data_IF_295760687207
#
_entry.id   IF_295760687207
#
_cell.length_a   1.000
_cell.length_b   1.000
_cell.length_c   1.000
_cell.angle_alpha   90.00
_cell.angle_beta   90.00
_cell.angle_gamma   90.00
#
_symmetry.space_group_name_H-M   'P 1'
#
loop_
_entity.id
_entity.type
_entity.pdbx_description
1 polymer ?
#
# COMPACT_ATOMS: atom_id res chain seq x y z
N UNK A 1 8.40 8.84 -9.49
CA UNK A 1 9.69 9.17 -10.09
C UNK A 1 9.51 10.82 -10.58
N UNK A 2 8.71 11.34 -10.76
CA UNK A 2 8.60 13.16 -10.95
C UNK A 2 9.12 13.33 -10.04
N UNK A 3 8.02 13.00 -8.26
CA UNK A 3 8.11 13.96 -7.32
C UNK A 3 9.19 13.61 -6.35
N UNK A 4 10.25 12.39 -7.11
CA UNK A 4 11.19 11.74 -6.17
C UNK A 4 11.07 10.73 -4.69
N UNK A 5 10.24 10.02 -5.12
CA UNK A 5 8.85 8.88 -4.70
C UNK A 5 9.72 7.98 -4.83
N UNK A 6 9.99 7.38 -5.81
CA UNK A 6 10.40 6.20 -7.14
C UNK A 6 12.50 5.97 -6.63
N UNK A 7 12.20 5.10 -7.21
CA UNK A 7 13.82 3.89 -6.92
C UNK A 7 14.47 4.65 -7.85
N UNK A 8 14.13 5.55 -8.87
CA UNK A 8 15.16 6.42 -9.38
C UNK A 8 14.65 7.88 -9.04
N UNK A 9 15.44 8.99 -7.72
CA UNK A 9 15.33 9.89 -7.28
C UNK A 9 15.76 11.08 -8.12
N UNK A 10 14.89 11.25 -8.99
CA UNK A 10 15.76 12.09 -10.18
C UNK A 10 15.01 13.55 -9.63
N UNK A 11 15.03 13.67 -8.69
CA UNK A 11 14.59 15.12 -8.21
C UNK A 11 15.24 15.58 -7.28
N UNK A 12 16.85 15.72 -7.01
CA UNK A 12 17.96 15.92 -6.23
C UNK A 12 17.78 17.10 -5.76
N UNK A 13 16.61 18.55 -6.35
CA UNK A 13 16.61 19.56 -5.95
C UNK A 13 15.25 19.67 -4.82
N UNK A 14 14.82 18.79 -5.16
CA UNK A 14 13.21 18.81 -4.50
C UNK A 14 12.26 19.54 -5.00
N UNK A 15 12.59 20.12 -6.02
CA UNK A 15 11.65 21.06 -6.85
C UNK A 15 10.74 20.47 -7.79
N UNK A 16 8.72 21.34 -7.09
CA UNK A 16 7.98 20.51 -7.87
C UNK A 16 8.17 20.81 -9.41
N UNK A 17 7.77 19.17 -10.10
CA UNK A 17 7.75 19.01 -10.94
C UNK A 17 7.11 19.65 -12.33
N UNK A 18 8.09 20.29 -13.36
CA UNK A 18 6.98 21.21 -14.35
C UNK A 18 5.70 21.06 -14.70
N UNK A 19 4.73 21.65 -15.20
CA UNK A 19 3.54 21.53 -15.97
C UNK A 19 3.90 20.64 -17.00
N UNK A 20 4.68 20.70 -17.87
CA UNK A 20 4.66 19.34 -19.15
C UNK A 20 5.17 18.19 -18.78
N UNK A 21 6.47 18.09 -17.90
CA UNK A 21 6.41 16.82 -17.46
C UNK A 21 5.65 16.03 -16.42
N UNK A 22 4.59 16.87 -15.70
CA UNK A 22 3.35 15.99 -15.45
C UNK A 22 2.84 15.79 -16.80
N UNK A 23 2.44 17.00 -17.55
CA UNK A 23 0.80 15.86 -18.76
C UNK A 23 1.90 15.04 -19.24
N UNK A 24 3.27 14.56 -19.52
CA UNK A 24 4.02 14.02 -20.42
C UNK A 24 3.75 12.49 -19.52
N UNK A 25 3.71 12.85 -18.30
CA UNK A 25 3.51 11.33 -17.12
C UNK A 25 2.12 11.04 -16.92
N UNK A 26 1.13 11.78 -16.78
CA UNK A 26 -0.29 11.55 -16.83
C UNK A 26 -0.75 10.78 -18.56
N UNK A 27 0.20 11.02 -19.41
CA UNK A 27 -0.23 10.60 -20.81
C UNK A 27 0.11 8.81 -20.76
N UNK A 28 1.00 8.62 -19.75
CA UNK A 28 0.94 7.26 -19.81
C UNK A 28 0.55 6.31 -18.21
N UNK A 29 -0.47 7.19 -17.88
CA UNK A 29 -1.77 7.19 -16.81
C UNK A 29 -3.30 6.45 -17.44
N UNK A 30 -3.35 5.26 -17.88
CA UNK A 30 -4.98 5.11 -18.33
C UNK A 30 -4.97 3.47 -17.65
N UNK A 31 -5.48 2.94 -16.99
CA UNK A 31 -5.87 1.65 -16.28
C UNK A 31 -7.12 1.05 -17.86
N UNK A 32 -8.28 1.78 -18.21
CA UNK A 32 -8.46 1.24 -18.99
C UNK A 32 -7.55 1.03 -20.46
N UNK A 33 -6.50 1.28 -21.09
CA UNK A 33 -6.02 0.90 -22.04
C UNK A 33 -5.13 -0.38 -21.02
N UNK A 34 -5.44 -1.27 -20.35
CA UNK A 34 -5.13 -2.31 -19.74
C UNK A 34 -5.76 -3.67 -20.31
N UNK A 35 -5.70 -4.38 -21.13
CA UNK A 35 -6.54 -5.49 -21.29
C UNK A 35 -6.09 -6.98 -20.63
N UNK A 36 -6.36 -7.46 -20.22
CA UNK A 36 -6.90 -8.57 -19.27
C UNK A 36 -7.53 -9.78 -19.71
N UNK A 37 -6.49 -11.04 -20.02
CA UNK A 37 -7.46 -12.30 -20.42
C UNK A 37 -7.51 -13.00 -19.63
N UNK A 38 -7.91 -13.50 -18.84
CA UNK A 38 -7.62 -14.67 -17.82
C UNK A 38 -7.73 -15.99 -18.07
N UNK A 39 -8.34 -16.30 -19.44
CA UNK A 39 -7.99 -17.60 -19.93
C UNK A 39 -6.53 -17.64 -20.88
N UNK A 40 -6.27 -17.13 -21.15
CA UNK A 40 -4.96 -16.74 -21.64
C UNK A 40 -3.68 -16.47 -20.68
N UNK A 41 -4.27 -16.00 -19.58
CA UNK A 41 -3.37 -15.53 -18.68
C UNK A 41 -2.43 -14.22 -19.02
N UNK A 42 -2.90 -13.60 -20.27
CA UNK A 42 -1.97 -12.29 -20.69
C UNK A 42 -2.53 -11.16 -20.09
N UNK A 43 -1.88 -10.32 -20.18
CA UNK A 43 -2.04 -8.65 -20.13
C UNK A 43 -1.42 -8.09 -21.08
N UNK A 44 -2.38 -7.40 -22.03
CA UNK A 44 -1.66 -6.25 -22.74
C UNK A 44 -1.99 -4.91 -22.37
N UNK A 45 -1.64 -3.95 -23.02
CA UNK A 45 -1.66 -2.49 -23.07
C UNK A 45 -2.09 -1.95 -24.59
N UNK A 46 -2.98 -1.22 -24.85
CA UNK A 46 -3.80 -0.83 -26.33
C UNK A 46 -3.07 1.05 -26.84
N UNK A 47 -2.30 1.19 -25.36
CA UNK A 47 -1.37 2.51 -25.27
C UNK A 47 -0.27 2.25 -24.73
N UNK A 48 0.61 3.67 -24.68
CA UNK A 48 1.82 3.23 -24.06
C UNK A 48 1.81 3.70 -22.46
N UNK A 49 0.96 2.78 -21.92
CA UNK A 49 0.71 3.46 -20.17
C UNK A 49 2.30 2.52 -19.60
N UNK A 50 2.04 3.13 -18.72
CA UNK A 50 3.14 2.21 -17.31
C UNK A 50 2.43 1.57 -16.31
N UNK A 51 2.89 0.55 -15.93
CA UNK A 51 2.12 0.02 -14.34
C UNK A 51 3.27 -0.18 -13.44
N UNK A 52 2.19 0.40 -12.19
CA UNK A 52 3.20 0.71 -10.97
C UNK A 52 2.49 -0.37 -10.00
N UNK A 53 2.80 -1.29 -9.47
CA UNK A 53 1.93 -2.63 -8.30
C UNK A 53 2.49 -2.07 -7.22
N UNK A 54 3.62 -0.81 -6.34
CA UNK A 54 3.55 -0.30 -5.17
C UNK A 54 2.36 -0.70 -4.19
N UNK A 55 1.19 -0.55 -4.95
CA UNK A 55 -0.20 -0.35 -4.60
C UNK A 55 -0.52 -2.04 -3.78
N UNK A 56 -0.22 -3.12 -4.20
CA UNK A 56 -0.71 -4.20 -3.72
C UNK A 56 0.59 -4.93 -3.49
N UNK A 57 2.07 -4.92 -3.96
CA UNK A 57 3.12 -5.99 -4.08
C UNK A 57 3.62 -6.31 -2.83
N UNK A 58 3.09 -5.53 -1.39
CA UNK A 58 3.30 -6.02 -0.13
C UNK A 58 2.54 -7.03 0.52
N UNK A 59 1.25 -6.32 0.45
CA UNK A 59 0.23 -7.26 0.52
C UNK A 59 -0.09 -8.70 -0.45
N UNK A 60 0.33 -8.25 -1.42
CA UNK A 60 0.36 -9.86 -2.46
C UNK A 60 1.37 -10.92 -1.80
N UNK A 61 2.82 -10.29 -1.29
CA UNK A 61 3.71 -10.98 -0.84
C UNK A 61 3.36 -11.52 0.81
N UNK A 62 2.55 -10.61 1.24
CA UNK A 62 1.93 -11.36 2.71
C UNK A 62 1.08 -12.10 3.04
N UNK A 63 -0.05 -12.31 1.37
CA UNK A 63 -0.72 -13.44 1.00
C UNK A 63 -0.04 -14.88 0.28
N UNK A 64 1.09 -14.35 -0.40
CA UNK A 64 1.65 -15.78 -0.91
C UNK A 64 2.83 -16.45 0.13
N UNK A 65 3.06 -15.87 1.30
CA UNK A 65 3.67 -16.77 2.06
C UNK A 65 2.50 -17.03 3.03
N UNK A 66 1.60 -16.59 3.43
CA UNK A 66 -0.03 -17.17 4.58
C UNK A 66 -0.16 -18.28 3.52
N UNK A 67 -0.13 -18.75 2.44
CA UNK A 67 -0.61 -19.67 1.39
C UNK A 67 0.16 -20.72 1.56
N UNK A 68 1.71 -20.56 1.50
CA UNK A 68 2.59 -21.62 1.28
C UNK A 68 3.04 -22.16 2.77
N UNK A 69 2.61 -21.23 3.92
CA UNK A 69 1.96 -21.68 5.41
C UNK A 69 1.00 -22.76 5.43
N UNK A 70 -0.01 -22.34 4.83
CA UNK A 70 -1.40 -23.46 4.68
C UNK A 70 -1.40 -24.67 4.05
N UNK A 71 -0.73 -24.57 2.90
CA UNK A 71 -0.25 -25.28 2.43
C UNK A 71 0.58 -26.43 3.20
N UNK A 72 1.49 -25.76 4.28
CA UNK A 72 2.11 -27.09 4.80
C UNK A 72 1.18 -27.81 6.32
N UNK A 73 0.26 -27.06 6.27
CA UNK A 73 -0.74 -27.37 7.07
C UNK A 73 -0.06 -26.52 8.70
N UNK A 74 0.61 -25.15 8.60
CA UNK A 74 0.67 -24.10 9.15
C UNK A 74 -0.17 -23.35 9.47
N UNK A 75 -1.34 -23.17 10.22
CA UNK A 75 -2.60 -22.69 10.58
C UNK A 75 -2.06 -21.52 12.02
N UNK A 76 -1.80 -21.74 12.35
CA UNK A 76 -1.03 -20.68 13.59
C UNK A 76 0.05 -19.72 13.28
N UNK A 77 0.25 -18.52 12.48
CA UNK A 77 0.76 -17.72 11.73
C UNK A 77 0.47 -16.36 12.25
N UNK A 78 1.54 -15.48 12.28
CA UNK A 78 1.57 -13.84 11.84
C UNK A 78 2.24 -13.14 11.07
N UNK A 79 2.42 -13.31 10.15
CA UNK A 79 3.12 -12.80 8.49
C UNK A 79 3.08 -11.67 8.11
N UNK A 80 4.09 -10.51 8.29
CA UNK A 80 3.91 -9.09 7.93
C UNK A 80 5.46 -8.71 7.04
N UNK A 81 4.46 -7.94 6.13
CA UNK A 81 6.30 -7.40 4.94
C UNK A 81 5.51 -5.84 5.38
N UNK A 82 6.62 -5.11 5.65
CA UNK A 82 6.66 -4.10 5.89
C UNK A 82 5.38 -3.10 6.13
N UNK A 83 4.65 -3.48 7.32
CA UNK A 83 3.21 -3.04 7.81
C UNK A 83 2.12 -3.92 7.05
N UNK A 84 2.25 -4.37 6.42
CA UNK A 84 0.73 -5.27 6.10
C UNK A 84 1.19 -6.58 6.40
N UNK A 85 -0.11 -6.67 6.62
CA UNK A 85 -0.13 -8.40 7.90
C UNK A 85 -1.42 -9.50 7.29
N UNK A 86 -1.12 -10.56 7.53
CA UNK A 86 -2.01 -11.84 7.38
C UNK A 86 -2.35 -12.72 8.92
N UNK A 87 -2.66 -12.65 9.77
CA UNK A 87 -2.97 -13.32 10.71
C UNK A 87 -3.62 -14.29 10.78
N UNK A 88 -3.80 -16.09 11.52
CA UNK A 88 -4.72 -16.69 11.36
C UNK A 88 -4.28 -17.49 12.56
N UNK A 89 -5.11 -18.10 13.34
CA UNK A 89 -5.24 -18.86 14.45
C UNK A 89 -4.77 -18.28 15.93
N UNK A 90 -3.99 -19.00 16.60
CA UNK A 90 -3.51 -18.69 17.94
C UNK A 90 -1.85 -18.62 17.72
N UNK A 91 -1.61 -17.56 19.02
CA UNK A 91 -0.44 -17.44 18.89
C UNK A 91 0.55 -18.55 20.06
N UNK A 92 -0.51 -19.13 21.07
CA UNK A 92 0.24 -20.35 21.57
C UNK A 92 -1.13 -21.60 22.08
N UNK A 93 -0.64 -22.69 22.94
CA UNK A 93 -1.25 -23.92 22.94
C UNK A 93 -2.74 -23.05 24.08
N UNK A 94 -2.23 -21.76 24.29
CA UNK A 94 -3.45 -21.05 25.53
C UNK A 94 -4.79 -20.76 24.61
N UNK A 95 -5.01 -20.83 22.99
CA UNK A 95 -5.79 -20.62 22.26
C UNK A 95 -5.91 -18.75 22.36
N UNK A 96 -4.74 -18.32 22.61
CA UNK A 96 -5.11 -17.30 22.49
C UNK A 96 -4.70 -16.23 20.87
N UNK A 97 -5.57 -15.25 21.02
CA UNK A 97 -5.45 -14.63 19.23
C UNK A 97 -4.31 -14.05 19.46
N UNK A 98 -4.41 -13.08 18.35
CA UNK A 98 -3.07 -12.54 17.82
C UNK A 98 -3.80 -11.15 18.43
N UNK A 99 -3.07 -10.25 18.30
CA UNK A 99 -3.28 -9.06 18.69
C UNK A 99 -2.39 -7.94 18.07
N UNK A 100 -2.84 -7.62 16.93
CA UNK A 100 -1.87 -7.11 15.94
C UNK A 100 -2.91 -5.26 16.49
N UNK A 101 -1.85 -4.13 16.58
CA UNK A 101 -1.77 -2.80 16.26
C UNK A 101 -1.69 -2.30 15.60
N UNK A 102 -2.90 -0.81 15.57
CA UNK A 102 -2.71 0.16 14.60
C UNK A 102 -1.71 1.36 15.11
N UNK A 103 -1.04 1.69 14.28
CA UNK A 103 -0.20 2.77 14.45
C UNK A 103 -0.89 3.98 14.62
N UNK A 104 -0.73 5.26 15.47
CA UNK A 104 -1.37 6.55 15.01
C UNK A 104 -0.53 7.23 14.50
N UNK A 105 -0.82 8.27 13.44
CA UNK A 105 -0.61 8.31 12.24
C UNK A 105 0.27 10.13 13.00
N UNK A 106 1.28 9.81 13.40
CA UNK A 106 2.07 10.60 14.30
C UNK A 106 3.31 10.60 14.06
N UNK A 107 4.17 12.08 13.06
CA UNK A 107 5.03 12.31 12.96
C UNK A 107 6.22 11.51 13.90
N UNK A 108 7.10 11.15 13.78
CA UNK A 108 8.51 10.81 15.10
C UNK A 108 8.19 10.07 16.33
N UNK A 109 7.06 9.83 16.11
CA UNK A 109 6.55 8.92 17.67
C UNK A 109 5.79 7.35 17.20
N UNK A 110 6.12 6.44 17.43
CA UNK A 110 5.60 5.53 17.97
C UNK A 110 4.38 5.03 19.04
N UNK A 111 2.90 5.36 18.61
CA UNK A 111 2.17 5.10 19.46
C UNK A 111 0.69 4.29 19.08
N UNK A 112 0.62 3.49 19.79
CA UNK A 112 -1.14 2.47 19.49
C UNK A 112 -2.31 3.73 19.38
N UNK A 113 -2.74 3.31 18.23
CA UNK A 113 -3.97 4.30 18.07
C UNK A 113 -5.25 3.34 17.94
N UNK A 114 -5.07 2.06 17.75
CA UNK A 114 -6.14 1.23 18.33
C UNK A 114 -5.50 -0.44 18.27
N UNK A 115 -6.08 -1.24 19.03
CA UNK A 115 -5.58 -2.89 19.21
C UNK A 115 -6.79 -3.64 18.69
N UNK A 116 -7.00 -4.78 17.86
CA UNK A 116 -7.61 -5.94 17.91
C UNK A 116 -7.20 -7.11 18.26
N UNK A 117 -8.43 -7.95 18.95
CA UNK A 117 -7.59 -9.68 18.81
C UNK A 117 -8.44 -10.56 17.87
N UNK A 118 -7.80 -10.98 16.96
CA UNK A 118 -8.14 -12.25 16.51
C UNK A 118 -9.48 -13.02 16.32
N UNK A 119 -8.83 -13.54 17.59
CA UNK A 119 -9.78 -14.91 18.14
C UNK A 119 -9.74 -15.95 17.53
N UNK A 120 -8.62 -16.04 16.84
CA UNK A 120 -8.54 -17.60 15.93
C UNK A 120 -9.07 -17.16 14.25
N UNK A 121 -10.02 -15.85 14.15
CA UNK A 121 -10.03 -15.77 12.77
C UNK A 121 -8.82 -15.60 12.17
N UNK A 122 -8.93 -16.08 10.56
CA UNK A 122 -7.92 -15.34 9.85
C UNK A 122 -8.22 -13.91 8.85
N UNK A 123 -7.08 -13.13 9.36
CA UNK A 123 -7.69 -12.12 8.76
C UNK A 123 -5.99 -10.97 8.55
N UNK A 124 -6.36 -10.19 7.61
CA UNK A 124 -5.49 -9.65 6.91
C UNK A 124 -5.53 -7.70 6.83
N UNK A 125 -4.75 -7.16 6.94
CA UNK A 125 -4.48 -5.34 7.98
C UNK A 125 -3.41 -4.81 7.01
N UNK A 126 -3.73 -3.44 6.07
CA UNK A 126 -3.32 -3.08 5.70
C UNK A 126 -2.90 -1.44 6.15
N UNK A 127 -2.23 -0.58 5.74
CA UNK A 127 -2.17 0.27 6.57
C UNK A 127 -1.29 1.10 5.39
N UNK A 128 -1.84 2.40 4.82
CA UNK A 128 -1.72 3.36 3.91
C UNK A 128 -1.41 4.92 4.66
N UNK A 129 -0.77 5.77 4.25
CA UNK A 129 -0.89 7.26 5.25
C UNK A 129 0.72 8.16 4.85
N UNK A 130 0.06 9.70 4.93
CA UNK A 130 1.41 10.02 4.53
C UNK A 130 2.46 10.85 5.58
N UNK A 131 2.20 10.30 6.94
CA UNK A 131 2.97 10.91 7.91
C UNK A 131 4.60 10.36 7.77
N UNK A 132 4.95 9.15 7.11
CA UNK A 132 6.11 8.92 7.14
C UNK A 132 7.26 8.97 6.12
N UNK A 133 6.73 9.36 4.87
CA UNK A 133 7.03 9.56 3.55
C UNK A 133 6.81 10.74 2.83
N UNK A 134 7.53 11.33 3.33
CA UNK A 134 7.05 12.96 2.60
C UNK A 134 7.99 13.32 2.36
N UNK A 135 8.22 14.39 1.52
CA UNK A 135 9.69 15.65 1.67
C UNK A 135 8.65 17.28 1.79
N UNK A 136 9.58 18.27 2.23
CA UNK A 136 9.01 19.80 2.39
C UNK A 136 10.25 20.29 1.51
N UNK A 137 9.50 21.02 0.91
CA UNK A 137 10.32 22.22 -0.15
C UNK A 137 8.99 23.89 -0.10
N UNK A 138 10.30 24.78 0.46
CA UNK A 138 9.77 26.31 0.38
C UNK A 138 8.51 26.20 1.52
N UNK A 139 8.41 25.22 2.62
CA UNK A 139 7.20 25.07 3.63
C UNK A 139 6.12 24.79 3.43
N UNK A 140 6.03 23.93 1.65
CA UNK A 140 4.85 23.40 1.72
C UNK A 140 5.35 21.32 2.02
N UNK A 141 4.79 20.78 2.37
CA UNK A 141 4.76 19.29 2.25
C UNK A 141 4.33 18.68 1.06
N UNK A 142 5.09 17.89 0.33
CA UNK A 142 4.88 16.89 -0.50
C UNK A 142 4.39 15.54 0.16
N UNK A 143 3.43 14.68 -0.10
CA UNK A 143 2.89 13.10 0.39
C UNK A 143 3.85 12.56 -0.72
N UNK A 144 4.09 11.13 -0.63
CA UNK A 144 4.44 10.18 -1.49
C UNK A 144 3.12 9.44 -2.45
N UNK A 145 1.81 9.99 -1.72
CA UNK A 145 0.87 9.50 -2.49
C UNK A 145 -0.04 10.01 -3.53
N UNK A 146 0.45 10.16 -4.26
CA UNK A 146 -0.11 10.81 -5.61
C UNK A 146 -1.17 10.23 -6.47
N UNK A 147 -2.28 11.33 -7.03
CA UNK A 147 -3.36 11.25 -7.29
C UNK A 147 -3.21 11.12 -8.82
N UNK A 148 -3.69 9.71 -9.21
CA UNK A 148 -3.80 9.91 -10.63
C UNK A 148 -4.24 10.73 -11.44
N UNK A 149 -5.08 11.40 -11.08
CA UNK A 149 -6.08 12.30 -11.76
C UNK A 149 -5.63 13.63 -12.14
N UNK A 150 -4.69 14.33 -11.08
CA UNK A 150 -3.80 15.18 -11.17
C UNK A 150 -2.35 14.94 -11.13
N UNK A 151 -1.86 13.97 -11.12
CA UNK A 151 -0.53 13.72 -11.08
C UNK A 151 0.37 14.77 -10.21
N UNK A 152 0.00 15.31 -9.02
CA UNK A 152 -0.17 15.89 -7.78
C UNK A 152 0.01 15.18 -6.73
N UNK A 153 0.68 15.02 -5.30
CA UNK A 153 0.51 14.74 -3.97
C UNK A 153 -0.71 14.78 -3.50
N UNK A 154 -1.24 14.43 -2.95
CA UNK A 154 -2.67 14.37 -1.84
C UNK A 154 -2.26 15.80 -1.49
N UNK A 155 -3.41 16.40 -1.09
CA UNK A 155 -3.32 17.45 -0.12
C UNK A 155 -4.69 17.78 1.01
N UNK A 156 -5.51 16.58 0.50
CA UNK A 156 -6.33 16.65 1.93
C UNK A 156 -6.11 16.15 3.06
N UNK A 157 -6.57 16.45 4.40
CA UNK A 157 -6.53 16.12 6.27
C UNK A 157 -6.29 14.60 6.54
N UNK A 158 -6.95 13.70 5.58
CA UNK A 158 -6.69 12.44 6.14
C UNK A 158 -5.27 11.90 6.00
N UNK A 159 -4.75 11.62 7.45
CA UNK A 159 -3.66 11.73 7.53
C UNK A 159 -3.27 9.78 7.70
N UNK A 160 -3.99 8.58 7.97
CA UNK A 160 -3.75 7.11 7.28
C UNK A 160 -5.67 6.60 7.23
N UNK A 161 -5.43 5.76 6.91
CA UNK A 161 -6.54 4.61 6.10
C UNK A 161 -5.98 3.25 6.80
N UNK A 162 -6.32 2.77 7.71
CA UNK A 162 -6.21 0.88 7.37
C UNK A 162 -7.53 0.22 7.31
N UNK A 163 -7.30 -0.57 6.48
CA UNK A 163 -7.87 -1.72 5.96
C UNK A 163 -7.95 -2.99 6.74
N UNK A 164 -9.46 -3.90 6.69
CA UNK A 164 -9.02 -5.24 7.39
C UNK A 164 -9.89 -5.86 6.57
N UNK A 165 -9.28 -7.15 5.91
CA UNK A 165 -10.22 -7.44 4.60
C UNK A 165 -9.38 -8.87 5.10
N UNK A 166 -9.98 -10.17 4.10
CA UNK A 166 -9.54 -12.14 3.96
C UNK A 166 -8.45 -11.52 2.82
N UNK A 167 -7.73 -10.87 1.98
CA UNK A 167 -6.67 -10.65 1.55
C UNK A 167 -5.67 -9.42 1.84
N UNK A 168 -4.53 -9.52 2.48
CA UNK A 168 -3.60 -8.16 2.51
C UNK A 168 -3.40 -8.03 0.93
N UNK A 169 -3.25 -8.49 -0.12
CA UNK A 169 -2.71 -7.69 -1.12
C UNK A 169 -4.47 -6.61 -1.85
N UNK A 170 -5.97 -7.58 -1.55
CA UNK A 170 -6.87 -6.41 -1.09
C UNK A 170 -6.85 -5.14 -0.54
N UNK A 171 -6.39 -5.46 1.06
CA UNK A 171 -6.56 -4.93 1.78
C UNK A 171 -5.25 -3.41 1.34
N UNK A 172 -4.25 -3.63 0.80
CA UNK A 172 -3.19 -2.96 0.40
C UNK A 172 -3.80 -2.55 -0.49
N UNK A 173 -4.07 -2.57 -1.66
CA UNK A 173 -5.10 -2.14 -2.67
C UNK A 173 -5.76 -0.91 -2.37
N UNK A 174 -7.22 -1.59 -1.14
CA UNK A 174 -8.08 -0.51 -0.83
C UNK A 174 -7.57 0.80 -0.18
N UNK A 175 -6.34 0.51 0.91
CA UNK A 175 -5.74 1.49 1.96
C UNK A 175 -5.31 2.51 0.79
N UNK A 176 -4.60 2.29 -0.01
CA UNK A 176 -3.91 2.95 -0.77
C UNK A 176 -5.16 4.23 -1.93
N UNK A 177 -6.49 3.11 -2.50
CA UNK A 177 -7.08 3.61 -3.02
C UNK A 177 -8.05 4.86 -2.72
N UNK A 178 -8.25 4.36 -0.88
CA UNK A 178 -8.71 5.54 0.06
C UNK A 178 -8.72 6.40 0.42
N UNK A 179 -6.77 6.06 0.28
CA UNK A 179 -5.88 7.58 0.51
C UNK A 179 -5.89 8.74 -0.93
N UNK A 180 -6.49 8.37 -1.86
CA UNK A 180 -6.26 8.91 -3.04
C UNK A 180 -7.75 9.38 -3.24
#
# INVERSE_FOLDING_TARGET
NLWGFGPQRNNADGAAPSQSSLREALDRVDYRALVLDMSALTLARTSNVEIDLSAIAKGYAVDRVAELLEAYEIHDFFVEVGGELRISGHKDESKRGWVPAIEAPLSGLSQIYEIFLSRGDSIAVAGSGDYRNYFEFDGVRYSHEIDPRSGRPIEHTLAAVTVIDESAMRADALATAYMI
#
